data_IF_047641313630
#
_entry.id   IF_047641313630
#
_cell.length_a   1.000
_cell.length_b   1.000
_cell.length_c   1.000
_cell.angle_alpha   90.00
_cell.angle_beta   90.00
_cell.angle_gamma   90.00
#
_symmetry.space_group_name_H-M   'P 1'
#
loop_
_entity.id
_entity.type
_entity.pdbx_description
1 polymer ?
#
# COMPACT_ATOMS: atom_id res chain seq x y z
N UNK A 1 -45.66 -26.77 25.85
CA UNK A 1 -44.46 -28.26 25.37
C UNK A 1 -43.37 -27.26 25.18
N UNK A 2 -43.31 -26.43 24.54
CA UNK A 2 -41.68 -25.70 24.17
C UNK A 2 -41.07 -25.48 25.02
N UNK A 3 -41.09 -24.50 26.05
CA UNK A 3 -40.62 -24.15 27.09
C UNK A 3 -39.76 -25.02 27.70
N UNK A 4 -40.73 -26.24 27.94
CA UNK A 4 -39.59 -27.38 28.57
C UNK A 4 -38.69 -28.09 28.19
N UNK A 5 -38.80 -28.12 26.41
CA UNK A 5 -37.90 -28.94 25.11
C UNK A 5 -36.77 -27.93 25.44
N UNK A 6 -36.74 -26.33 25.20
CA UNK A 6 -35.93 -25.08 25.54
C UNK A 6 -34.92 -25.22 26.51
N UNK A 7 -35.70 -25.85 27.62
CA UNK A 7 -34.89 -25.51 29.37
C UNK A 7 -35.44 -24.10 29.64
N UNK A 8 -36.30 -22.95 29.31
CA UNK A 8 -36.88 -21.81 29.82
C UNK A 8 -38.01 -21.89 30.61
N UNK A 9 -38.15 -20.84 31.60
CA UNK A 9 -39.14 -21.37 32.61
C UNK A 9 -40.37 -20.08 31.85
N UNK A 10 -41.95 -20.63 31.72
CA UNK A 10 -42.62 -19.92 30.68
C UNK A 10 -42.71 -18.54 31.10
N UNK A 11 -42.35 -17.89 32.47
CA UNK A 11 -42.80 -16.84 32.76
C UNK A 11 -41.45 -15.77 31.97
N UNK A 12 -40.27 -16.52 32.12
CA UNK A 12 -39.42 -15.79 31.30
C UNK A 12 -39.34 -15.82 29.50
N UNK A 13 -39.88 -17.19 28.84
CA UNK A 13 -40.91 -16.57 27.61
C UNK A 13 -41.66 -15.45 27.46
N UNK A 14 -43.05 -15.44 28.55
CA UNK A 14 -43.77 -14.62 28.13
C UNK A 14 -43.31 -13.18 28.44
N UNK A 15 -42.43 -12.90 29.34
CA UNK A 15 -41.81 -11.33 29.55
C UNK A 15 -41.02 -10.90 28.61
N UNK A 16 -40.08 -12.03 27.77
CA UNK A 16 -39.72 -11.90 27.06
C UNK A 16 -40.67 -11.26 25.69
N UNK A 17 -41.75 -12.20 25.30
CA UNK A 17 -42.73 -11.77 24.25
C UNK A 17 -43.02 -10.69 24.42
N UNK A 18 -43.24 -10.08 25.97
CA UNK A 18 -44.04 -8.85 25.98
C UNK A 18 -43.69 -7.76 26.11
N UNK A 19 -41.60 -7.64 26.38
CA UNK A 19 -40.55 -6.98 26.38
C UNK A 19 -40.82 -5.58 25.30
N UNK A 20 -41.03 -4.66 25.41
CA UNK A 20 -40.73 -3.56 24.38
C UNK A 20 -39.28 -3.93 24.24
N UNK A 21 -39.36 -3.43 22.83
CA UNK A 21 -37.57 -3.66 22.09
C UNK A 21 -36.90 -2.46 22.84
N UNK A 22 -35.73 -2.28 23.68
CA UNK A 22 -34.90 -1.85 24.43
C UNK A 22 -34.45 -0.73 23.78
N UNK A 23 -34.25 0.23 24.49
CA UNK A 23 -33.78 2.50 23.80
C UNK A 23 -32.55 1.53 23.34
N UNK A 24 -31.66 0.94 23.59
CA UNK A 24 -30.35 0.23 22.80
C UNK A 24 -30.38 -0.35 21.49
N UNK A 25 -31.17 -0.84 21.74
CA UNK A 25 -31.71 -1.90 20.27
C UNK A 25 -32.57 -0.36 19.11
N UNK A 26 -33.10 0.07 19.60
CA UNK A 26 -34.29 1.06 18.66
C UNK A 26 -32.71 2.46 18.00
N UNK A 27 -32.27 2.62 18.89
CA UNK A 27 -30.99 3.55 18.68
C UNK A 27 -29.74 2.73 17.89
N UNK A 28 -29.73 1.32 17.75
CA UNK A 28 -28.79 0.81 16.77
C UNK A 28 -29.45 0.86 15.23
N UNK A 29 -31.04 0.65 15.38
CA UNK A 29 -31.87 0.83 14.30
C UNK A 29 -31.62 1.90 13.57
N UNK A 30 -31.30 3.06 14.36
CA UNK A 30 -31.01 4.56 13.60
C UNK A 30 -29.58 4.36 13.33
N UNK A 31 -28.99 3.82 13.82
CA UNK A 31 -27.12 4.27 13.74
C UNK A 31 -27.14 3.24 12.81
N UNK A 32 -27.83 1.95 12.36
CA UNK A 32 -27.72 1.21 11.61
C UNK A 32 -27.82 1.79 9.84
N UNK A 33 -29.05 2.47 10.08
CA UNK A 33 -29.61 3.27 8.82
C UNK A 33 -28.48 4.71 8.23
N UNK A 34 -28.23 5.26 9.55
CA UNK A 34 -27.21 6.33 9.01
C UNK A 34 -25.72 5.55 8.56
N UNK A 35 -24.94 4.22 8.87
CA UNK A 35 -23.79 4.23 8.75
C UNK A 35 -24.05 3.21 7.33
N UNK A 36 -25.33 2.81 7.02
CA UNK A 36 -25.57 2.15 5.65
C UNK A 36 -25.47 3.24 4.34
N UNK A 37 -26.43 4.52 4.79
CA UNK A 37 -26.05 5.37 3.62
C UNK A 37 -24.71 6.40 3.84
N UNK A 38 -24.08 6.19 4.88
CA UNK A 38 -22.22 6.86 4.88
C UNK A 38 -21.82 5.75 4.10
N UNK A 39 -22.01 4.38 4.29
CA UNK A 39 -21.31 3.70 3.55
C UNK A 39 -21.31 3.49 2.28
N UNK A 40 -23.18 3.52 1.54
CA UNK A 40 -23.06 4.16 0.16
C UNK A 40 -22.40 5.40 -0.72
N UNK A 41 -22.44 6.34 0.24
CA UNK A 41 -21.84 7.41 -0.30
C UNK A 41 -20.36 7.52 -0.11
N UNK A 42 -19.73 6.58 0.53
CA UNK A 42 -18.49 6.12 0.11
C UNK A 42 -18.15 4.64 -0.58
N UNK A 43 -18.96 4.78 -1.86
CA UNK A 43 -18.70 3.54 -2.78
C UNK A 43 -18.52 2.11 -1.94
N UNK A 44 -19.08 1.72 -0.97
CA UNK A 44 -18.34 0.49 -0.04
C UNK A 44 -17.44 0.79 0.28
N UNK A 45 -16.20 1.48 0.69
CA UNK A 45 -14.90 1.42 0.39
C UNK A 45 -14.65 1.98 2.07
N UNK A 46 -15.66 2.75 2.73
CA UNK A 46 -15.19 2.89 4.15
C UNK A 46 -15.37 1.83 5.20
N UNK A 47 -14.60 1.73 5.70
CA UNK A 47 -14.87 0.36 7.41
C UNK A 47 -14.97 1.14 8.31
N UNK A 48 -15.32 0.46 9.59
CA UNK A 48 -15.83 1.39 10.80
C UNK A 48 -14.83 2.53 11.30
N UNK A 49 -13.36 2.89 11.28
CA UNK A 49 -12.97 4.24 11.53
C UNK A 49 -13.27 5.22 10.70
N UNK A 50 -13.60 4.93 9.50
CA UNK A 50 -13.64 6.28 8.47
C UNK A 50 -15.34 6.15 8.94
N UNK A 51 -15.87 5.38 8.73
CA UNK A 51 -17.64 6.09 9.32
C UNK A 51 -17.75 6.47 10.51
N UNK A 52 -17.07 5.69 11.84
CA UNK A 52 -16.83 6.23 13.09
C UNK A 52 -16.13 7.80 13.07
N UNK A 53 -15.65 8.55 12.06
CA UNK A 53 -15.19 9.72 12.12
C UNK A 53 -16.40 10.90 11.77
N UNK A 54 -16.67 10.02 10.40
CA UNK A 54 -17.58 10.56 9.78
C UNK A 54 -19.36 10.94 10.86
N UNK A 55 -19.54 9.90 10.97
CA UNK A 55 -21.06 9.99 12.09
C UNK A 55 -20.06 11.07 13.44
N UNK A 56 -18.86 10.96 13.81
CA UNK A 56 -18.44 12.02 15.12
C UNK A 56 -19.05 13.16 14.55
N UNK A 57 -18.84 13.68 12.75
CA UNK A 57 -18.61 14.40 12.71
C UNK A 57 -20.01 15.29 12.24
N UNK A 58 -20.66 14.49 12.28
CA UNK A 58 -21.96 15.02 12.46
C UNK A 58 -23.00 14.57 13.77
N UNK A 59 -21.96 15.25 14.90
CA UNK A 59 -22.55 15.05 15.94
C UNK A 59 -22.70 14.29 16.93
N UNK A 60 -22.61 12.45 16.42
CA UNK A 60 -22.94 11.76 16.71
C UNK A 60 -22.05 11.28 18.08
N UNK A 61 -21.94 10.56 19.02
CA UNK A 61 -20.78 10.24 20.17
C UNK A 61 -21.28 8.69 20.44
N UNK A 62 -20.21 8.58 19.31
CA UNK A 62 -20.14 6.81 19.18
C UNK A 62 -18.60 6.22 18.87
N UNK A 63 -18.53 5.01 19.64
CA UNK A 63 -17.37 4.54 19.51
C UNK A 63 -17.20 3.58 18.08
N UNK A 64 -16.01 3.26 18.02
CA UNK A 64 -15.66 2.30 16.98
C UNK A 64 -16.04 1.02 17.03
N UNK A 65 -15.84 0.68 18.03
CA UNK A 65 -16.25 -0.62 18.53
C UNK A 65 -17.63 -0.98 18.23
N UNK A 66 -18.76 -0.14 18.50
CA UNK A 66 -20.27 -0.24 18.68
C UNK A 66 -20.52 0.02 16.77
N UNK A 67 -19.67 0.81 16.24
CA UNK A 67 -19.96 0.89 14.68
C UNK A 67 -19.43 -0.32 13.90
N UNK A 68 -18.25 -0.67 14.26
CA UNK A 68 -17.71 -2.32 13.96
C UNK A 68 -19.01 -3.39 14.05
N UNK A 69 -19.64 -3.59 15.32
CA UNK A 69 -20.50 -4.29 15.35
C UNK A 69 -21.65 -4.27 14.85
N UNK A 70 -22.29 -3.51 14.51
CA UNK A 70 -23.36 -2.81 13.62
C UNK A 70 -23.19 -3.11 12.04
N UNK A 71 -22.06 -2.56 11.63
CA UNK A 71 -21.60 -3.09 10.63
C UNK A 71 -21.61 -4.83 10.07
N UNK A 72 -21.23 -5.46 11.02
CA UNK A 72 -21.34 -6.73 10.83
C UNK A 72 -22.71 -7.30 11.15
N UNK A 73 -23.07 -7.01 11.43
CA UNK A 73 -24.59 -7.59 12.34
C UNK A 73 -25.36 -7.23 10.20
N UNK A 74 -25.37 -6.03 9.84
CA UNK A 74 -26.04 -5.44 8.59
C UNK A 74 -25.33 -6.40 7.76
N UNK A 75 -24.32 -7.04 7.78
CA UNK A 75 -22.99 -7.35 6.75
C UNK A 75 -22.50 -6.85 5.63
N UNK A 76 -22.35 -5.48 6.59
CA UNK A 76 -21.72 -4.45 5.42
C UNK A 76 -20.27 -4.36 5.68
N UNK A 77 -19.24 -5.30 5.14
CA UNK A 77 -18.15 -4.95 4.37
C UNK A 77 -17.29 -4.53 3.28
N UNK A 78 -16.19 -3.33 4.30
CA UNK A 78 -15.21 -2.67 3.49
C UNK A 78 -14.79 -3.27 2.15
N UNK A 79 -15.36 -2.88 0.52
CA UNK A 79 -14.89 -3.33 -0.29
C UNK A 79 -13.34 -3.13 -0.45
N UNK A 80 -12.45 -3.91 0.39
CA UNK A 80 -10.73 -4.28 0.94
C UNK A 80 -10.44 -3.99 -1.08
N UNK A 81 -9.22 -3.22 -0.18
CA UNK A 81 -7.58 -3.12 -1.07
C UNK A 81 -7.95 -4.42 -1.69
N UNK A 82 -7.34 -4.51 -2.82
CA UNK A 82 -7.20 -6.02 -3.75
C UNK A 82 -6.05 -6.45 -2.56
N UNK A 83 -6.08 -7.95 -2.32
CA UNK A 83 -4.77 -8.73 -1.58
C UNK A 83 -3.93 -8.52 -2.15
N UNK A 84 -2.73 -8.04 -1.40
CA UNK A 84 -1.49 -7.53 -1.36
C UNK A 84 -0.95 -8.88 -1.90
N UNK A 85 -0.69 -9.04 -3.74
CA UNK A 85 -0.12 -10.15 -4.24
C UNK A 85 1.34 -9.70 -3.99
N UNK A 86 2.22 -10.72 -3.57
CA UNK A 86 3.73 -10.15 -3.74
C UNK A 86 4.40 -10.50 -4.81
N UNK A 87 4.88 -9.01 -5.58
CA UNK A 87 5.29 -9.09 -6.88
C UNK A 87 6.46 -9.33 -6.99
N UNK A 88 7.41 -8.97 -5.80
CA UNK A 88 8.86 -9.08 -5.79
C UNK A 88 9.55 -10.57 -5.43
N UNK A 89 10.01 -11.17 -5.83
CA UNK A 89 10.57 -12.16 -5.63
C UNK A 89 11.72 -12.17 -4.80
N UNK A 90 11.56 -11.47 -3.22
CA UNK A 90 12.51 -11.25 -2.56
C UNK A 90 13.28 -13.01 -1.51
N UNK A 91 12.68 -14.25 -1.97
CA UNK A 91 13.06 -15.74 -1.41
C UNK A 91 14.20 -16.18 -2.58
N UNK A 92 15.46 -15.69 -2.83
CA UNK A 92 16.39 -16.05 -3.58
C UNK A 92 17.86 -16.03 -2.74
N UNK A 93 18.76 -16.97 -2.91
CA UNK A 93 20.25 -17.11 -2.34
C UNK A 93 21.01 -16.03 -3.12
N UNK A 94 20.77 -15.04 -3.72
CA UNK A 94 21.32 -14.44 -4.27
C UNK A 94 21.87 -13.18 -3.25
N UNK A 95 23.42 -12.82 -3.33
CA UNK A 95 24.17 -11.45 -2.20
C UNK A 95 23.43 -10.44 -2.17
N UNK A 96 22.83 -10.09 -0.86
CA UNK A 96 22.23 -8.79 -0.41
C UNK A 96 23.34 -7.98 0.00
N UNK A 97 23.12 -6.53 -0.52
CA UNK A 97 23.41 -5.30 0.22
C UNK A 97 23.23 -4.80 1.77
N UNK A 98 23.73 -4.61 2.07
CA UNK A 98 23.19 -4.06 3.61
C UNK A 98 22.36 -2.79 3.11
N UNK A 99 21.47 -2.54 4.19
CA UNK A 99 20.70 -1.73 4.46
C UNK A 99 21.55 0.18 4.77
N UNK A 100 21.92 0.50 3.82
CA UNK A 100 22.63 1.61 4.09
C UNK A 100 21.61 3.25 4.84
N UNK A 101 20.46 3.59 4.17
CA UNK A 101 19.62 4.21 3.62
C UNK A 101 19.04 4.33 5.46
N UNK A 102 18.45 3.12 6.37
CA UNK A 102 17.67 2.88 7.49
C UNK A 102 16.83 3.94 7.30
N UNK A 103 16.05 4.08 6.48
CA UNK A 103 14.60 4.91 7.02
C UNK A 103 15.20 6.72 6.52
N UNK A 104 16.99 6.79 6.25
CA UNK A 104 16.98 8.43 6.06
C UNK A 104 16.73 8.68 4.59
N UNK A 105 15.73 9.17 4.44
CA UNK A 105 15.55 9.79 2.97
C UNK A 105 16.15 11.14 2.45
N UNK A 106 16.57 11.69 3.31
CA UNK A 106 17.21 13.23 3.68
C UNK A 106 18.59 13.09 2.85
N UNK A 107 18.82 13.91 1.95
CA UNK A 107 20.15 13.84 0.71
C UNK A 107 20.64 15.97 0.98
N UNK A 108 21.84 16.05 1.54
CA UNK A 108 22.51 16.93 1.65
C UNK A 108 22.28 18.21 0.21
N UNK A 109 22.89 16.95 -0.78
CA UNK A 109 23.29 17.66 -2.15
C UNK A 109 23.01 16.59 -3.16
N UNK A 110 22.28 16.84 -4.55
CA UNK A 110 22.21 16.34 -5.99
C UNK A 110 23.29 15.06 -5.83
N UNK A 111 22.73 13.81 -6.09
CA UNK A 111 23.79 12.70 -7.10
C UNK A 111 24.29 12.34 -5.45
N UNK A 112 23.26 12.31 -4.01
CA UNK A 112 24.52 11.53 -2.86
C UNK A 112 23.59 10.50 -2.70
N UNK A 113 22.15 10.21 -3.15
CA UNK A 113 21.62 8.61 -2.71
C UNK A 113 20.14 9.29 -3.24
N UNK A 114 20.48 7.74 -4.45
CA UNK A 114 19.03 7.63 -5.14
C UNK A 114 18.15 6.50 -4.92
N UNK A 115 17.09 6.39 -5.32
CA UNK A 115 16.19 5.15 -5.02
C UNK A 115 15.83 5.28 -6.38
N UNK A 116 15.26 3.47 -6.04
CA UNK A 116 15.20 3.27 -7.88
C UNK A 116 13.70 1.76 -7.18
N UNK A 117 13.14 1.80 -7.86
CA UNK A 117 11.83 0.95 -8.09
C UNK A 117 10.96 0.43 -9.11
N UNK A 118 10.35 -0.91 -9.50
CA UNK A 118 10.11 -0.81 -10.58
C UNK A 118 8.17 -1.05 -10.52
N UNK A 119 7.57 -0.27 -11.11
CA UNK A 119 6.29 -0.42 -11.02
C UNK A 119 5.30 -1.35 -12.32
N UNK A 120 4.12 -1.53 -11.97
CA UNK A 120 3.65 -1.83 -13.19
C UNK A 120 2.42 -1.26 -13.46
N UNK A 121 2.65 -1.36 -14.93
CA UNK A 121 1.85 -0.31 -15.72
C UNK A 121 0.47 -1.45 -16.53
N UNK A 122 -0.67 -1.45 -15.94
CA UNK A 122 -1.54 -2.00 -17.23
C UNK A 122 -2.00 -1.22 -17.84
N UNK A 123 -1.43 -2.07 -19.54
CA UNK A 123 -2.53 -1.75 -20.85
C UNK A 123 -2.98 -2.14 -21.61
N UNK A 124 -3.61 -1.88 -22.75
CA UNK A 124 -4.26 -2.54 -23.36
C UNK A 124 -3.89 -4.16 -24.19
N UNK A 125 -2.58 -3.88 -24.00
CA UNK A 125 -1.48 -5.36 -24.63
C UNK A 125 -1.15 -6.02 -23.53
N UNK A 126 -1.20 -5.66 -21.88
CA UNK A 126 -1.08 -6.32 -21.11
C UNK A 126 -0.07 -5.42 -19.76
N UNK A 127 1.28 -6.50 -19.66
CA UNK A 127 1.59 -5.83 -17.98
C UNK A 127 2.70 -5.09 -18.66
N UNK A 128 3.21 -3.30 -18.77
CA UNK A 128 4.11 -3.01 -19.17
C UNK A 128 5.09 -2.56 -17.33
N UNK A 129 5.85 -2.81 -17.32
CA UNK A 129 6.86 -2.55 -15.80
C UNK A 129 7.94 -1.36 -16.79
N UNK A 130 8.05 -0.64 -15.64
CA UNK A 130 8.58 0.53 -15.60
C UNK A 130 9.61 0.69 -14.18
N UNK A 131 10.78 0.97 -14.79
CA UNK A 131 11.82 0.86 -13.55
C UNK A 131 12.26 2.52 -13.94
N UNK A 132 12.37 2.92 -12.11
CA UNK A 132 12.71 5.00 -12.21
C UNK A 132 13.59 4.21 -11.14
N UNK A 133 14.58 5.80 -11.42
CA UNK A 133 15.42 5.92 -10.49
C UNK A 133 15.75 7.25 -10.02
N UNK A 134 15.13 7.97 -8.66
CA UNK A 134 14.56 9.20 -8.41
C UNK A 134 16.10 9.76 -7.48
N UNK A 135 16.43 11.14 -7.61
CA UNK A 135 17.55 11.48 -6.80
C UNK A 135 16.77 12.34 -5.43
N UNK A 136 17.01 11.41 -4.24
CA UNK A 136 16.17 11.51 -3.30
C UNK A 136 16.62 13.17 -2.61
N UNK A 137 17.51 14.26 -3.27
CA UNK A 137 17.72 15.59 -3.10
C UNK A 137 16.59 16.42 -3.70
N UNK A 138 16.90 16.02 -4.93
CA UNK A 138 15.85 16.87 -5.76
C UNK A 138 14.36 16.60 -5.99
N UNK A 139 14.48 15.51 -5.72
CA UNK A 139 12.90 14.47 -6.15
C UNK A 139 12.48 14.19 -7.43
N UNK A 140 13.64 14.53 -8.80
CA UNK A 140 13.31 14.30 -9.71
C UNK A 140 13.44 12.72 -10.14
N UNK A 141 13.19 12.40 -11.25
CA UNK A 141 13.32 10.66 -12.30
C UNK A 141 14.25 11.63 -12.65
N UNK A 142 15.55 10.87 -12.25
CA UNK A 142 16.63 11.00 -13.50
C UNK A 142 17.19 10.08 -14.20
N UNK A 143 16.53 8.67 -14.23
CA UNK A 143 16.37 7.76 -15.25
C UNK A 143 15.58 6.84 -14.83
N UNK A 144 14.94 6.10 -16.01
CA UNK A 144 13.56 5.47 -16.43
C UNK A 144 13.86 4.34 -18.05
N UNK A 145 13.10 3.08 -17.50
CA UNK A 145 13.28 2.47 -18.87
C UNK A 145 11.72 1.75 -18.63
N UNK A 146 11.32 1.08 -19.74
CA UNK A 146 10.27 0.70 -19.92
C UNK A 146 10.29 -0.79 -20.43
N UNK A 147 9.46 -1.86 -20.29
CA UNK A 147 9.70 -2.97 -20.82
C UNK A 147 8.70 -4.00 -20.58
N UNK A 148 8.01 -4.66 -21.77
CA UNK A 148 7.24 -5.51 -21.17
C UNK A 148 7.77 -6.97 -20.10
N UNK A 149 8.80 -7.04 -19.74
CA UNK A 149 9.99 -8.08 -19.21
C UNK A 149 10.09 -7.51 -17.73
N UNK A 150 10.03 -8.04 -16.42
CA UNK A 150 10.84 -7.72 -15.88
C UNK A 150 11.85 -8.41 -15.53
N UNK A 151 12.96 -7.77 -15.76
CA UNK A 151 14.41 -8.09 -16.13
C UNK A 151 15.49 -7.71 -15.35
N UNK A 152 16.98 -8.48 -15.60
CA UNK A 152 17.79 -7.06 -14.56
C UNK A 152 18.09 -5.72 -15.74
N UNK A 153 18.33 -6.39 -17.36
CA UNK A 153 18.50 -5.31 -18.19
C UNK A 153 17.52 -4.35 -17.91
N UNK A 154 16.37 -3.91 -17.77
CA UNK A 154 15.22 -2.93 -17.23
C UNK A 154 15.77 -2.43 -16.79
N UNK A 155 16.53 -2.92 -14.85
CA UNK A 155 16.53 -1.74 -14.58
C UNK A 155 18.11 -1.12 -14.57
N UNK A 156 18.92 -2.37 -15.30
CA UNK A 156 20.20 -1.24 -15.53
C UNK A 156 20.00 -0.30 -16.94
N UNK A 157 19.27 -0.21 -17.31
CA UNK A 157 18.82 0.70 -18.60
C UNK A 157 18.45 2.01 -17.51
N UNK A 158 17.75 1.81 -17.10
CA UNK A 158 17.03 2.95 -15.43
C UNK A 158 18.53 3.67 -15.47
N UNK A 159 19.02 3.29 -14.83
CA UNK A 159 20.14 3.30 -14.30
C UNK A 159 21.20 3.90 -15.05
N UNK A 160 21.57 2.96 -16.03
CA UNK A 160 22.24 3.92 -17.20
C UNK A 160 21.81 5.20 -17.96
N UNK A 161 20.50 5.26 -17.93
CA UNK A 161 20.01 6.67 -17.95
C UNK A 161 20.54 7.90 -17.22
N UNK A 162 19.71 7.51 -16.14
CA UNK A 162 20.42 8.40 -14.86
C UNK A 162 21.99 8.80 -14.51
N UNK A 163 22.48 7.81 -15.07
CA UNK A 163 24.27 8.02 -15.22
C UNK A 163 24.66 9.12 -15.80
N UNK A 164 24.09 8.74 -17.42
CA UNK A 164 23.93 9.58 -18.71
C UNK A 164 23.94 11.14 -18.41
N UNK A 165 22.46 11.11 -18.08
CA UNK A 165 22.08 12.41 -17.43
C UNK A 165 22.46 13.49 -16.54
N UNK A 166 23.52 12.76 -15.58
CA UNK A 166 24.04 13.02 -14.52
C UNK A 166 25.60 13.11 -14.52
N UNK A 167 25.51 12.68 -15.35
CA UNK A 167 27.13 12.87 -15.98
C UNK A 167 28.49 11.88 -15.12
N UNK A 168 27.56 10.74 -15.10
CA UNK A 168 28.44 9.72 -14.45
C UNK A 168 28.79 10.35 -12.91
N UNK A 169 28.21 10.47 -11.91
CA UNK A 169 28.77 10.44 -10.57
C UNK A 169 28.81 9.32 -10.15
N UNK A 170 30.21 9.40 -9.23
CA UNK A 170 30.47 8.68 -8.51
C UNK A 170 30.18 8.42 -6.71
N UNK A 171 30.24 7.81 -6.40
CA UNK A 171 30.41 7.60 -4.49
C UNK A 171 28.58 7.87 -4.09
N UNK A 172 27.59 7.54 -5.17
CA UNK A 172 26.37 7.70 -5.29
C UNK A 172 25.65 6.07 -4.61
N UNK A 173 24.99 6.52 -3.40
CA UNK A 173 24.13 5.81 -2.56
C UNK A 173 22.91 5.26 -3.34
N UNK A 174 23.06 3.74 -4.21
CA UNK A 174 21.62 3.82 -4.76
C UNK A 174 20.79 2.63 -4.41
N UNK A 175 19.93 2.98 -3.52
CA UNK A 175 18.93 2.01 -2.75
C UNK A 175 17.78 1.50 -3.54
N UNK A 176 16.99 0.31 -3.37
CA UNK A 176 16.55 -0.72 -4.15
C UNK A 176 15.68 -1.87 -3.05
N UNK A 177 14.84 -2.42 -3.60
CA UNK A 177 14.28 -3.84 -2.57
C UNK A 177 14.93 -4.28 -3.26
N UNK A 178 14.84 -5.62 -2.28
CA UNK A 178 15.36 -7.15 -2.97
C UNK A 178 15.29 -8.14 -3.65
N UNK A 179 14.18 -7.02 -4.85
CA UNK A 179 14.28 -8.01 -5.96
C UNK A 179 15.12 -8.81 -6.80
N UNK A 180 14.99 -10.01 -7.48
CA UNK A 180 15.96 -10.68 -7.96
C UNK A 180 16.82 -9.98 -9.04
N UNK A 181 16.37 -9.02 -9.72
CA UNK A 181 16.24 -7.34 -10.59
C UNK A 181 17.56 -7.16 -9.90
N UNK A 182 18.02 -6.42 -8.75
CA UNK A 182 18.98 -5.44 -8.01
C UNK A 182 20.09 -7.15 -7.77
N UNK A 183 19.23 -7.98 -7.23
CA UNK A 183 20.84 -8.47 -6.82
C UNK A 183 21.52 -9.11 -7.83
N UNK A 184 21.15 -9.22 -9.55
CA UNK A 184 21.46 -9.45 -10.37
C UNK A 184 23.09 -9.75 -10.40
N UNK A 185 24.13 -10.41 -10.69
CA UNK A 185 24.98 -9.81 -11.39
C UNK A 185 25.33 -9.04 -12.13
N UNK A 186 25.03 -8.56 -13.20
CA UNK A 186 24.99 -7.55 -14.26
C UNK A 186 24.38 -6.37 -13.92
N UNK A 187 23.42 -6.02 -12.63
CA UNK A 187 23.21 -4.87 -12.19
C UNK A 187 24.29 -4.50 -11.14
N UNK A 188 24.76 -5.45 -10.37
CA UNK A 188 26.02 -5.79 -9.27
C UNK A 188 27.18 -4.90 -10.27
N UNK A 189 27.43 -5.66 -11.33
CA UNK A 189 28.75 -5.11 -12.24
C UNK A 189 28.39 -3.92 -12.68
N UNK A 190 27.58 -3.21 -12.84
CA UNK A 190 26.98 -2.52 -13.67
C UNK A 190 27.54 -1.54 -12.49
N UNK A 191 26.86 -0.67 -10.94
CA UNK A 191 27.20 -0.51 -10.04
C UNK A 191 28.35 -0.44 -9.62
N UNK A 192 29.26 -1.38 -9.81
CA UNK A 192 30.53 -1.52 -9.62
C UNK A 192 31.65 -0.90 -10.59
N UNK A 193 31.29 -0.88 -11.53
CA UNK A 193 31.71 -0.25 -12.61
C UNK A 193 32.12 1.25 -12.48
N UNK A 194 30.89 1.70 -12.14
CA UNK A 194 30.39 3.38 -11.90
C UNK A 194 30.96 3.34 -10.68
N UNK A 195 31.33 3.15 -9.59
CA UNK A 195 31.93 3.55 -8.54
C UNK A 195 30.57 3.83 -7.83
N UNK A 196 29.78 3.43 -7.74
CA UNK A 196 27.79 3.20 -6.93
C UNK A 196 28.40 2.51 -5.89
N UNK A 197 27.25 2.56 -4.61
CA UNK A 197 27.19 1.89 -3.62
C UNK A 197 25.52 1.41 -3.74
N UNK A 198 25.83 0.07 -3.17
CA UNK A 198 24.72 -0.80 -3.21
C UNK A 198 24.36 -0.70 -1.76
N UNK A 199 22.80 -0.71 -1.81
CA UNK A 199 22.12 -0.50 -0.52
C UNK A 199 20.56 -0.99 -0.81
N UNK A 200 20.05 -1.88 -0.11
CA UNK A 200 19.05 -2.99 -0.34
C UNK A 200 17.99 -2.90 1.50
N UNK A 201 17.01 -3.14 1.25
CA UNK A 201 16.08 -2.63 2.38
C UNK A 201 15.90 -3.71 3.20
N UNK A 202 15.46 -3.54 4.31
CA UNK A 202 14.93 -4.99 5.06
C UNK A 202 14.16 -6.17 4.39
N UNK A 203 14.51 -7.45 4.85
CA UNK A 203 12.97 -8.18 4.26
C UNK A 203 11.61 -7.66 4.91
N UNK A 204 10.49 -7.92 4.22
CA UNK A 204 9.47 -7.79 4.72
C UNK A 204 9.42 -5.63 5.05
N UNK A 205 10.11 -5.26 5.12
CA UNK A 205 9.76 -3.40 5.66
C UNK A 205 9.62 -3.04 3.75
N UNK A 206 8.33 -2.93 3.76
CA UNK A 206 7.59 -1.84 2.64
C UNK A 206 8.14 -0.13 3.61
N UNK A 207 8.19 0.21 4.26
CA UNK A 207 8.66 1.59 4.61
C UNK A 207 10.19 1.66 4.43
N UNK A 208 10.87 1.02 4.33
CA UNK A 208 12.26 1.05 3.49
C UNK A 208 12.48 2.02 2.30
N UNK A 209 11.48 1.58 1.15
CA UNK A 209 10.83 1.88 -0.16
C UNK A 209 9.96 3.19 -0.13
N UNK A 210 9.83 3.32 0.96
CA UNK A 210 8.42 4.48 1.04
C UNK A 210 8.67 5.70 -0.28
N UNK A 211 10.04 6.48 -0.09
CA UNK A 211 10.16 7.36 -1.11
C UNK A 211 9.69 7.04 -2.49
N UNK A 212 10.14 5.92 -3.05
CA UNK A 212 10.01 5.21 -4.46
C UNK A 212 8.70 5.01 -4.88
N UNK A 213 8.09 4.55 -4.04
CA UNK A 213 6.64 4.25 -4.55
C UNK A 213 5.53 5.19 -4.21
N UNK A 214 5.90 6.46 -3.87
CA UNK A 214 4.84 7.66 -3.98
C UNK A 214 5.39 8.14 -5.22
N UNK A 215 6.43 8.25 -5.61
CA UNK A 215 6.96 9.23 -7.47
C UNK A 215 6.20 8.11 -8.53
N UNK A 216 6.79 6.16 -8.36
CA UNK A 216 6.35 5.67 -8.96
C UNK A 216 4.73 6.13 -9.64
N UNK A 217 4.04 5.95 -7.88
CA UNK A 217 2.81 6.08 -8.39
C UNK A 217 2.32 7.46 -9.31
N UNK A 218 3.12 8.64 -8.42
CA UNK A 218 2.67 9.69 -9.25
C UNK A 218 3.16 10.30 -11.02
N UNK A 219 4.44 9.52 -11.05
CA UNK A 219 4.87 9.16 -12.46
C UNK A 219 3.55 8.39 -13.21
N UNK A 220 2.92 7.73 -12.38
CA UNK A 220 2.12 6.32 -13.36
C UNK A 220 0.91 7.52 -13.78
N UNK A 221 0.30 7.78 -12.60
CA UNK A 221 -0.64 8.73 -12.44
C UNK A 221 -0.74 10.29 -13.58
N UNK A 222 0.39 10.68 -13.16
CA UNK A 222 0.31 11.75 -14.49
C UNK A 222 0.60 11.42 -15.52
N UNK A 223 0.75 10.36 -15.95
CA UNK A 223 1.37 9.49 -17.63
C UNK A 223 -0.48 9.17 -17.68
N UNK A 224 -1.41 8.69 -17.12
CA UNK A 224 -2.72 8.40 -17.55
C UNK A 224 -3.62 9.74 -17.26
N UNK A 225 -3.08 10.79 -16.57
CA UNK A 225 -3.65 12.14 -17.06
C UNK A 225 -3.84 13.19 -18.17
N UNK A 226 -2.34 11.87 -18.91
CA UNK A 226 -2.07 12.71 -20.63
C UNK A 226 -3.39 12.02 -21.74
N UNK A 227 -4.27 11.56 -21.06
CA UNK A 227 -5.11 10.86 -22.09
C UNK A 227 -6.60 11.10 -21.65
#
# INVERSE_FOLDING_TARGET
MMCRVLSVSRSGYYAWEKEPESLRTQENAKLATAIKVIYDDEKQRAGSPRITKRLQGLGCVIGKNRVARIMRQEGLRAKGAKKFKATTNSRHNLPVAPNLLQQDFEAARPNEKYVTDITYIWTNEGWLYLAVVLDLYSRYVVGWAMSERMTATLVCDALKMALWRRKRPTGVIVHSDRGVQYCSREYQSLLARHGLICSMSKKGDCFDNGAPRMTSQRVVNATYKMK
#
